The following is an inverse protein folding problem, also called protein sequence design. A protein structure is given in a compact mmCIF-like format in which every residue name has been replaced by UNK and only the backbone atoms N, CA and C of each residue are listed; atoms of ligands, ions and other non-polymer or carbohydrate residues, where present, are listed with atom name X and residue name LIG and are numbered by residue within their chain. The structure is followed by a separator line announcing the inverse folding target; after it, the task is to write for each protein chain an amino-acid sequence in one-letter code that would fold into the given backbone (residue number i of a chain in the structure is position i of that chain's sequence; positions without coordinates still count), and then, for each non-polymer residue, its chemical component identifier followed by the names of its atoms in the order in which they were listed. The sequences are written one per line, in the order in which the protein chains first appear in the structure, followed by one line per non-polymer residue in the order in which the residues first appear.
data_IF_617902364805
#
_entry.id   IF_617902364805
#
_cell.length_a   1.000
_cell.length_b   1.000
_cell.length_c   1.000
_cell.angle_alpha   90.00
_cell.angle_beta   90.00
_cell.angle_gamma   90.00
#
_symmetry.space_group_name_H-M   'P 1'
#
loop_
_entity.id
_entity.type
_entity.pdbx_description
1 polymer ?
#
# COMPACT_ATOMS: atom_id res chain seq x y z
N UNK A 1 20.76 -17.97 -75.17
CA UNK A 1 21.17 -18.36 -73.95
C UNK A 1 20.52 -17.34 -72.71
N UNK A 2 19.85 -17.22 -72.08
CA UNK A 2 19.15 -16.84 -71.04
C UNK A 2 19.39 -16.59 -69.09
N UNK A 3 20.69 -15.68 -69.21
CA UNK A 3 20.76 -15.82 -67.69
C UNK A 3 19.63 -15.03 -66.69
N UNK A 4 18.85 -15.89 -66.11
CA UNK A 4 17.92 -15.51 -64.79
C UNK A 4 18.68 -15.07 -63.71
N UNK A 5 18.73 -14.10 -62.91
CA UNK A 5 19.43 -13.26 -62.13
C UNK A 5 18.22 -13.57 -60.59
N UNK A 6 18.40 -14.32 -59.81
CA UNK A 6 17.62 -14.54 -58.53
C UNK A 6 18.26 -13.39 -57.52
N UNK A 7 17.27 -12.54 -56.97
CA UNK A 7 17.63 -11.48 -55.93
C UNK A 7 17.20 -11.69 -54.59
N UNK A 8 18.02 -12.58 -53.65
CA UNK A 8 17.29 -12.91 -52.62
C UNK A 8 17.66 -11.66 -51.55
N UNK A 9 16.53 -10.99 -51.15
CA UNK A 9 16.30 -9.62 -49.88
C UNK A 9 16.10 -10.44 -48.59
N UNK A 10 17.25 -10.41 -48.24
CA UNK A 10 17.68 -10.74 -46.53
C UNK A 10 16.98 -9.57 -46.03
N UNK A 11 15.67 -9.79 -45.25
CA UNK A 11 14.68 -9.16 -44.43
C UNK A 11 15.19 -9.82 -42.74
N UNK A 12 16.02 -8.59 -42.45
CA UNK A 12 16.73 -8.38 -41.41
C UNK A 12 15.34 -7.84 -40.58
N UNK A 13 14.74 -8.87 -39.65
CA UNK A 13 14.37 -8.74 -38.76
C UNK A 13 14.83 -8.00 -37.42
N UNK A 14 14.24 -6.82 -37.19
CA UNK A 14 14.78 -6.20 -35.94
C UNK A 14 14.26 -6.69 -34.92
N UNK A 15 14.64 -7.12 -34.10
CA UNK A 15 14.26 -7.96 -32.89
C UNK A 15 14.06 -6.89 -31.68
N UNK A 16 13.25 -5.95 -31.47
CA UNK A 16 13.02 -4.56 -30.59
C UNK A 16 13.21 -5.56 -29.13
N UNK A 17 14.10 -5.49 -28.54
CA UNK A 17 14.08 -5.78 -27.46
C UNK A 17 13.61 -4.75 -26.12
N UNK A 18 12.25 -4.92 -26.17
CA UNK A 18 11.47 -4.24 -25.01
C UNK A 18 12.66 -4.77 -23.78
N UNK A 19 13.33 -4.08 -23.40
CA UNK A 19 14.46 -4.06 -21.80
C UNK A 19 13.40 -3.90 -20.64
N UNK A 20 12.14 -4.79 -20.41
CA UNK A 20 11.81 -4.80 -19.29
C UNK A 20 12.57 -4.37 -17.99
N UNK A 21 12.72 -3.12 -17.23
CA UNK A 21 13.67 -2.88 -16.67
C UNK A 21 12.51 -3.35 -15.33
N UNK A 22 13.39 -4.45 -14.59
CA UNK A 22 13.24 -5.32 -13.49
C UNK A 22 14.25 -4.45 -12.28
N UNK A 23 12.95 -3.92 -11.58
CA UNK A 23 13.09 -3.32 -10.15
C UNK A 23 13.31 -4.45 -9.06
N UNK A 24 14.08 -4.75 -8.48
CA UNK A 24 14.43 -5.61 -7.76
C UNK A 24 13.63 -5.38 -6.52
N UNK A 25 13.94 -3.95 -6.10
CA UNK A 25 14.15 -3.56 -4.86
C UNK A 25 13.04 -2.24 -5.07
N UNK A 26 12.22 -1.52 -4.36
CA UNK A 26 11.33 -0.01 -4.26
C UNK A 26 12.00 0.16 -3.04
N UNK A 27 11.17 1.30 -3.15
CA UNK A 27 11.27 2.91 -1.93
C UNK A 27 10.17 3.33 -2.44
N UNK A 28 9.19 3.52 -1.68
CA UNK A 28 7.57 4.11 -2.33
C UNK A 28 7.35 4.89 -1.03
N UNK A 29 7.18 6.06 -0.88
CA UNK A 29 6.43 7.18 -0.13
C UNK A 29 4.76 7.00 -0.03
N UNK A 30 4.07 7.14 1.04
CA UNK A 30 2.96 6.80 1.41
C UNK A 30 1.94 7.87 2.37
N UNK A 31 1.78 8.24 1.80
CA UNK A 31 0.71 9.54 2.53
C UNK A 31 -0.17 8.86 2.91
N UNK A 32 -0.98 9.08 4.58
CA UNK A 32 -1.88 8.21 5.23
C UNK A 32 -2.73 9.12 5.72
N UNK A 33 -4.06 9.37 4.83
CA UNK A 33 -5.24 10.29 5.25
C UNK A 33 -5.88 9.87 6.10
N UNK A 34 -6.47 10.39 7.33
CA UNK A 34 -7.47 9.85 8.85
C UNK A 34 -8.01 11.10 8.23
N UNK A 35 -9.68 10.75 8.34
CA UNK A 35 -10.60 11.61 8.62
C UNK A 35 -11.12 11.45 9.81
N UNK A 36 -10.60 12.33 11.12
CA UNK A 36 -10.57 12.07 12.56
C UNK A 36 -11.96 13.01 12.65
N UNK A 37 -12.66 13.37 11.79
CA UNK A 37 -13.94 14.02 12.65
C UNK A 37 -14.90 12.72 12.19
N UNK A 38 -15.11 12.13 10.57
CA UNK A 38 -15.92 11.14 10.41
C UNK A 38 -15.51 9.75 11.89
N UNK A 39 -14.37 9.07 11.41
CA UNK A 39 -14.27 8.23 12.39
C UNK A 39 -14.52 8.67 14.08
N UNK A 40 -14.23 9.98 14.33
CA UNK A 40 -14.81 10.30 15.92
C UNK A 40 -16.15 10.00 16.06
N UNK A 41 -17.17 10.40 14.69
CA UNK A 41 -18.82 10.83 14.86
C UNK A 41 -18.99 9.10 15.01
N UNK A 42 -18.36 8.47 14.01
CA UNK A 42 -19.05 6.89 14.00
C UNK A 42 -18.46 5.89 15.23
N UNK A 43 -17.43 6.06 15.85
CA UNK A 43 -17.19 5.63 17.57
C UNK A 43 -17.79 6.37 18.26
N UNK A 44 -18.20 7.33 18.37
CA UNK A 44 -18.49 8.40 19.93
C UNK A 44 -19.71 9.53 19.19
N UNK A 45 -20.59 8.97 18.65
CA UNK A 45 -21.46 9.89 18.36
C UNK A 45 -22.24 10.61 18.97
N UNK A 46 -22.32 10.32 20.51
CA UNK A 46 -23.15 10.74 21.22
C UNK A 46 -22.19 12.25 22.04
N UNK A 47 -20.87 12.35 21.46
CA UNK A 47 -19.76 13.31 21.99
C UNK A 47 -19.61 14.17 21.06
N UNK A 48 -19.79 13.70 19.50
CA UNK A 48 -19.12 14.32 18.60
C UNK A 48 -19.54 16.00 18.35
N UNK A 49 -20.89 16.00 19.17
CA UNK A 49 -21.00 17.67 18.75
C UNK A 49 -20.49 18.83 19.55
N UNK A 50 -20.05 17.83 21.03
CA UNK A 50 -19.20 18.55 22.11
C UNK A 50 -17.93 18.91 21.56
N UNK A 51 -17.47 17.76 20.89
CA UNK A 51 -15.83 17.86 20.73
C UNK A 51 -15.26 17.80 19.25
N UNK A 52 -16.39 18.25 18.40
CA UNK A 52 -16.12 18.28 17.07
C UNK A 52 -15.09 19.57 17.00
N UNK A 53 -14.99 20.71 17.18
CA UNK A 53 -14.07 21.54 17.12
C UNK A 53 -13.12 21.57 17.85
N UNK A 54 -12.69 20.25 18.75
CA UNK A 54 -11.21 20.58 19.54
C UNK A 54 -10.79 19.29 18.68
N UNK A 55 -10.90 18.23 17.55
CA UNK A 55 -10.44 17.60 17.09
C UNK A 55 -10.17 18.11 15.30
N UNK A 56 -9.26 18.12 14.87
CA UNK A 56 -8.88 17.95 13.35
C UNK A 56 -9.93 17.38 12.40
N UNK A 57 -10.30 17.82 11.17
CA UNK A 57 -11.24 17.76 10.17
C UNK A 57 -10.51 16.37 9.52
N UNK A 58 -8.90 16.49 9.47
CA UNK A 58 -8.16 15.39 8.50
C UNK A 58 -6.67 15.47 9.75
N UNK A 59 -6.14 14.10 9.31
CA UNK A 59 -4.45 14.13 9.83
C UNK A 59 -4.18 13.32 8.29
N UNK A 60 -2.53 13.76 8.31
CA UNK A 60 -2.05 13.34 7.02
C UNK A 60 -0.62 12.81 7.75
N UNK A 61 -0.25 11.59 7.51
CA UNK A 61 1.15 11.16 7.92
C UNK A 61 1.85 10.81 6.77
N UNK A 62 3.38 10.52 6.47
CA UNK A 62 4.05 10.03 6.27
C UNK A 62 4.80 8.79 6.46
N UNK A 63 4.67 7.61 5.38
CA UNK A 63 5.21 6.58 5.33
C UNK A 63 6.01 6.31 4.47
N UNK A 64 7.21 5.36 4.73
CA UNK A 64 8.33 4.79 3.32
C UNK A 64 7.61 3.15 3.03
N UNK A 65 7.54 2.74 2.69
CA UNK A 65 7.73 1.09 1.89
C UNK A 65 9.03 1.37 1.16
N UNK A 66 9.82 0.13 2.39
CA UNK A 66 11.06 -0.21 1.52
C UNK A 66 11.15 -2.02 1.15
N UNK A 67 11.29 -2.42 -0.04
CA UNK A 67 10.57 -4.23 -0.19
C UNK A 67 11.29 -4.64 -1.48
N UNK A 68 11.40 -6.14 -1.28
CA UNK A 68 11.61 -6.92 -2.44
C UNK A 68 11.07 -7.85 -2.53
N UNK A 69 10.92 -9.04 -3.57
CA UNK A 69 9.68 -9.97 -3.82
C UNK A 69 10.12 -10.99 -2.50
N UNK A 70 11.24 -10.86 -1.92
CA UNK A 70 11.13 -12.01 -0.21
C UNK A 70 10.66 -10.86 1.26
N UNK A 71 10.87 -9.88 1.00
CA UNK A 71 10.32 -8.74 2.21
C UNK A 71 10.44 -7.16 1.94
N UNK A 72 9.71 -7.10 3.21
CA UNK A 72 8.97 -5.83 3.35
C UNK A 72 9.46 -5.11 4.57
N UNK A 73 9.90 -3.57 4.73
CA UNK A 73 9.89 -2.42 6.24
C UNK A 73 8.68 -1.23 5.83
N UNK A 74 7.83 -1.04 6.48
CA UNK A 74 6.55 -0.38 6.47
C UNK A 74 6.67 1.09 7.91
N UNK A 75 7.45 1.86 7.75
CA UNK A 75 7.67 2.77 8.93
C UNK A 75 7.02 4.52 8.64
N UNK A 76 6.76 5.03 9.72
CA UNK A 76 6.48 5.97 9.43
C UNK A 76 7.88 7.07 9.51
N UNK A 77 7.85 7.64 8.34
CA UNK A 77 8.99 8.43 8.55
C UNK A 77 8.95 10.42 8.70
N UNK A 78 7.39 10.65 8.61
CA UNK A 78 7.04 11.97 8.95
C UNK A 78 5.57 12.18 9.97
N UNK A 79 5.78 12.37 11.02
CA UNK A 79 4.72 12.70 12.13
C UNK A 79 3.55 13.40 11.47
N UNK A 80 2.29 13.52 11.50
CA UNK A 80 1.37 14.79 11.42
C UNK A 80 1.36 15.95 12.45
N UNK A 81 1.75 17.23 11.70
CA UNK A 81 1.50 18.32 12.34
C UNK A 81 -0.32 18.76 13.20
N UNK A 82 0.19 17.80 14.48
CA UNK A 82 -1.29 18.66 15.29
C UNK A 82 -1.50 19.51 15.63
N UNK A 83 -3.04 20.23 15.62
CA UNK A 83 -2.94 21.92 16.79
C UNK A 83 -2.56 21.99 18.04
N UNK A 84 -2.01 22.48 18.33
CA UNK A 84 -1.39 22.43 19.88
C UNK A 84 -3.04 22.30 20.84
N UNK A 85 -3.82 22.69 20.36
CA UNK A 85 -5.51 22.44 21.53
C UNK A 85 -6.40 21.43 20.97
N UNK A 86 -5.16 20.42 20.39
CA UNK A 86 -6.43 19.04 19.67
C UNK A 86 -6.54 18.39 20.51
N UNK A 87 -7.36 17.73 21.23
CA UNK A 87 -7.85 16.55 21.75
C UNK A 87 -7.81 15.32 21.22
N UNK A 88 -7.03 14.81 19.66
CA UNK A 88 -6.81 13.86 18.98
C UNK A 88 -5.41 13.68 19.12
N UNK A 89 -5.39 12.19 19.76
CA UNK A 89 -4.12 11.47 20.31
C UNK A 89 -4.04 10.65 19.05
N UNK A 90 -2.71 10.37 18.19
CA UNK A 90 -2.63 9.30 17.31
C UNK A 90 -2.55 7.94 18.14
N UNK A 91 -3.18 6.99 17.79
CA UNK A 91 -2.62 5.41 18.14
C UNK A 91 -2.21 4.78 17.17
N UNK A 92 -1.20 3.58 17.12
CA UNK A 92 -0.83 2.78 16.06
C UNK A 92 0.11 3.35 14.86
N UNK A 93 0.07 4.71 14.96
CA UNK A 93 1.17 5.43 13.66
C UNK A 93 2.30 5.17 13.97
N UNK A 94 2.88 4.75 14.67
CA UNK A 94 4.07 4.85 15.09
C UNK A 94 4.99 3.15 15.15
N UNK A 95 3.70 2.75 14.53
CA UNK A 95 4.15 0.85 14.30
C UNK A 95 5.05 0.88 13.07
N UNK A 96 6.01 -0.21 12.97
CA UNK A 96 7.38 -0.30 12.21
C UNK A 96 6.85 -1.85 11.68
N UNK A 97 6.44 -2.26 10.31
CA UNK A 97 5.80 -3.48 9.78
C UNK A 97 7.15 -3.78 9.40
N UNK A 98 7.59 -5.13 9.61
CA UNK A 98 8.60 -6.37 8.77
C UNK A 98 7.50 -7.39 8.52
N UNK A 99 7.65 -7.69 7.12
CA UNK A 99 7.03 -9.20 6.29
C UNK A 99 8.47 -9.71 5.66
N UNK A 100 8.51 -11.20 6.06
CA UNK A 100 9.27 -12.11 5.47
C UNK A 100 8.14 -13.04 4.34
N UNK A 101 8.14 -12.48 3.06
CA UNK A 101 7.30 -13.30 2.35
C UNK A 101 7.65 -15.42 2.36
N UNK A 102 8.95 -15.74 1.98
CA UNK A 102 9.21 -16.93 2.08
C UNK A 102 8.57 -17.41 3.24
N UNK A 103 9.25 -16.76 4.78
CA UNK A 103 8.92 -17.50 6.41
C UNK A 103 7.14 -17.51 6.43
N UNK A 104 6.47 -16.42 5.81
CA UNK A 104 4.98 -16.05 6.16
C UNK A 104 4.76 -15.49 7.38
N UNK A 105 5.77 -14.91 7.69
CA UNK A 105 5.89 -13.88 9.00
C UNK A 105 5.36 -12.51 8.92
N UNK A 106 5.53 -12.32 9.45
CA UNK A 106 5.22 -10.63 10.37
C UNK A 106 5.57 -10.32 11.55
N UNK A 107 6.79 -9.33 12.05
CA UNK A 107 7.02 -8.85 12.96
C UNK A 107 6.98 -7.30 12.47
N UNK A 108 6.00 -6.84 13.95
CA UNK A 108 5.89 -5.28 14.42
C UNK A 108 6.22 -5.02 15.71
N UNK A 109 6.96 -3.64 15.60
CA UNK A 109 7.23 -2.78 16.75
C UNK A 109 5.80 -2.29 16.54
N UNK A 110 5.85 -2.53 18.04
CA UNK A 110 4.82 -1.44 18.55
C UNK A 110 4.71 -0.18 19.90
N UNK A 111 4.95 0.97 19.84
CA UNK A 111 5.60 1.40 21.09
C UNK A 111 3.72 1.85 21.54
N UNK A 112 3.71 1.58 22.64
CA UNK A 112 2.45 1.55 23.64
C UNK A 112 2.88 2.29 25.03
N UNK A 113 2.65 3.71 25.02
CA UNK A 113 3.20 4.81 25.81
C UNK A 113 4.69 4.60 26.29
N UNK A 114 4.99 4.40 27.03
CA UNK A 114 6.93 4.09 27.50
C UNK A 114 7.33 3.30 27.12
N UNK A 115 6.85 1.94 26.85
CA UNK A 115 7.25 0.89 26.40
C UNK A 115 7.64 0.46 24.78
N UNK A 116 8.04 -0.57 24.39
CA UNK A 116 8.49 -0.97 22.57
C UNK A 116 8.27 -2.61 22.96
N UNK A 117 7.08 -2.80 22.21
CA UNK A 117 6.94 -4.31 22.14
C UNK A 117 7.27 -4.60 20.66
N UNK A 118 7.40 -6.14 20.81
CA UNK A 118 8.02 -6.42 19.25
C UNK A 118 6.57 -7.58 19.54
N UNK A 119 5.93 -7.70 18.48
CA UNK A 119 4.99 -9.06 18.04
C UNK A 119 5.55 -9.58 16.78
N UNK A 120 5.81 -10.60 16.89
CA UNK A 120 6.16 -11.98 15.55
C UNK A 120 4.57 -12.39 15.49
N UNK A 121 4.31 -12.46 14.65
CA UNK A 121 3.01 -13.26 14.06
C UNK A 121 3.29 -13.85 12.60
N UNK A 122 2.35 -14.58 11.73
CA UNK A 122 1.88 -15.14 10.73
C UNK A 122 1.64 -14.19 9.81
N UNK A 123 1.75 -14.10 8.57
CA UNK A 123 1.36 -13.08 7.76
C UNK A 123 -0.08 -12.99 7.61
N UNK A 124 -0.69 -11.82 7.61
CA UNK A 124 -2.10 -11.57 7.51
C UNK A 124 -2.75 -12.15 5.83
N UNK A 125 -3.74 -12.80 6.26
CA UNK A 125 -4.67 -13.37 5.13
C UNK A 125 -5.38 -12.46 4.73
N UNK A 126 -5.18 -12.56 3.50
CA UNK A 126 -6.47 -11.18 2.68
C UNK A 126 -7.21 -11.72 1.47
N UNK A 127 -8.03 -12.19 1.28
CA UNK A 127 -8.41 -12.61 0.23
C UNK A 127 -9.05 -12.17 -0.73
N UNK A 128 -8.45 -11.88 -1.77
CA UNK A 128 -8.17 -11.04 -2.94
C UNK A 128 -9.56 -11.15 -3.73
N UNK A 129 -10.68 -10.18 -4.11
CA UNK A 129 -11.46 -10.20 -5.47
C UNK A 129 -11.10 -9.34 -5.94
N UNK A 130 -10.51 -9.14 -7.52
CA UNK A 130 -9.68 -8.34 -8.33
C UNK A 130 -11.48 -8.27 -9.31
N UNK A 131 -11.17 -6.87 -9.33
CA UNK A 131 -12.28 -6.13 -10.10
C UNK A 131 -11.71 -5.59 -11.50
N UNK A 132 -12.49 -5.00 -12.52
CA UNK A 132 -12.31 -4.27 -13.52
C UNK A 132 -11.80 -2.84 -13.68
N UNK A 133 -11.99 -2.65 -11.89
CA UNK A 133 -11.75 -0.74 -12.01
C UNK A 133 -10.32 -0.54 -12.36
N UNK A 134 -9.60 0.59 -12.93
CA UNK A 134 -8.62 1.33 -13.14
C UNK A 134 -8.28 2.66 -12.78
N UNK A 135 -6.82 3.07 -12.78
CA UNK A 135 -6.62 4.17 -11.99
C UNK A 135 -5.21 4.15 -12.17
N UNK A 136 -4.66 5.74 -12.80
CA UNK A 136 -3.33 6.39 -12.21
C UNK A 136 -2.91 6.37 -11.07
N UNK A 137 -1.68 5.81 -10.68
CA UNK A 137 -1.34 6.29 -9.24
C UNK A 137 0.60 6.18 -9.45
N UNK A 138 0.53 7.47 -9.07
CA UNK A 138 2.21 7.98 -9.50
C UNK A 138 2.97 7.47 -10.32
N UNK A 139 2.40 7.63 -11.96
CA UNK A 139 2.33 7.48 -13.26
C UNK A 139 2.42 5.67 -13.60
N UNK A 140 1.87 5.20 -12.50
CA UNK A 140 1.81 3.77 -13.18
C UNK A 140 0.34 3.52 -13.27
N UNK A 141 -0.09 2.06 -13.85
CA UNK A 141 -1.85 1.69 -14.18
C UNK A 141 -2.03 0.47 -13.74
N UNK A 142 -3.19 1.37 -12.37
CA UNK A 142 -3.22 0.29 -11.35
C UNK A 142 -4.86 -0.11 -11.04
N UNK A 143 -5.11 -1.71 -11.14
CA UNK A 143 -6.00 -2.09 -11.27
C UNK A 143 -6.57 -2.23 -9.53
N UNK A 144 -8.07 -2.04 -9.35
CA UNK A 144 -8.52 -2.34 -8.37
C UNK A 144 -9.22 -3.58 -7.82
N UNK A 145 -8.79 -3.98 -6.50
CA UNK A 145 -8.89 -5.33 -6.04
C UNK A 145 -9.67 -5.08 -4.93
N UNK A 146 -10.47 -6.09 -4.22
CA UNK A 146 -10.86 -5.92 -2.72
C UNK A 146 -11.00 -6.74 -2.30
N UNK A 147 -10.14 -6.90 -0.88
CA UNK A 147 -9.48 -7.40 0.00
C UNK A 147 -10.54 -7.59 1.19
N UNK A 148 -10.91 -8.96 1.67
CA UNK A 148 -11.53 -9.42 2.98
C UNK A 148 -10.52 -9.65 3.77
N UNK A 149 -9.95 -9.18 5.11
CA UNK A 149 -9.05 -9.49 5.95
C UNK A 149 -9.71 -10.49 7.54
N UNK A 150 -9.63 -11.17 7.79
CA UNK A 150 -10.43 -12.45 8.88
C UNK A 150 -11.39 -12.49 8.55
N UNK A 151 -11.86 -12.11 6.88
CA UNK A 151 -13.35 -12.54 7.09
C UNK A 151 -14.32 -11.25 7.58
N UNK A 152 -13.57 -10.48 8.22
CA UNK A 152 -14.14 -9.21 9.11
C UNK A 152 -14.42 -7.92 8.30
N UNK A 153 -12.96 -7.49 8.12
CA UNK A 153 -12.75 -6.39 7.77
C UNK A 153 -12.58 -6.20 5.97
N UNK A 154 -13.71 -5.25 5.62
CA UNK A 154 -13.39 -5.37 3.64
C UNK A 154 -12.11 -3.83 3.94
N UNK A 155 -11.50 -4.07 2.68
CA UNK A 155 -10.38 -3.08 1.89
C UNK A 155 -10.85 -2.89 0.85
N UNK A 156 -10.11 -2.11 0.53
CA UNK A 156 -9.56 -2.25 -1.12
C UNK A 156 -8.51 -1.69 -1.12
N UNK A 157 -7.83 -2.13 -2.26
CA UNK A 157 -6.17 -1.91 -2.79
C UNK A 157 -6.36 -1.54 -4.39
N UNK A 158 -5.11 -0.60 -4.89
CA UNK A 158 -4.77 -0.57 -5.90
C UNK A 158 -3.39 -0.95 -6.14
N UNK A 159 -3.26 -1.81 -7.14
CA UNK A 159 -2.07 -2.29 -7.43
C UNK A 159 -2.05 -2.53 -8.73
N UNK A 160 -0.51 -2.39 -9.02
CA UNK A 160 0.21 -2.42 -10.36
C UNK A 160 1.10 -3.75 -10.60
N UNK A 161 0.95 -4.66 -11.99
CA UNK A 161 1.93 -5.94 -12.18
C UNK A 161 3.23 -4.85 -12.66
N UNK A 162 3.50 -3.61 -12.88
CA UNK A 162 4.71 -3.16 -13.75
C UNK A 162 5.91 -3.42 -12.39
N UNK A 163 5.04 -3.37 -11.17
CA UNK A 163 6.07 -3.17 -10.24
C UNK A 163 6.22 -4.71 -10.08
N UNK A 164 7.03 -5.82 -9.83
CA UNK A 164 6.65 -7.24 -9.06
C UNK A 164 7.08 -7.55 -7.78
N UNK A 165 7.21 -6.60 -6.79
CA UNK A 165 7.47 -6.41 -5.26
C UNK A 165 5.55 -6.95 -5.07
N UNK A 166 5.28 -8.02 -4.53
CA UNK A 166 4.42 -8.12 -4.35
C UNK A 166 3.61 -7.36 -2.75
N UNK A 167 3.99 -6.30 -2.17
CA UNK A 167 4.25 -5.72 -1.15
C UNK A 167 2.84 -4.46 -1.02
N UNK A 168 2.94 -3.73 -0.01
CA UNK A 168 1.88 -2.94 -0.11
C UNK A 168 2.07 -2.18 1.57
N UNK A 169 1.64 -1.04 1.83
CA UNK A 169 1.05 0.11 3.13
C UNK A 169 0.99 -0.71 4.41
N UNK A 170 1.28 -0.53 5.67
CA UNK A 170 1.23 -1.61 6.79
C UNK A 170 1.27 -2.81 6.47
N UNK A 171 0.49 -3.72 6.44
CA UNK A 171 0.35 -5.22 6.40
C UNK A 171 0.14 -5.99 4.99
N UNK A 172 -0.36 -4.92 4.31
CA UNK A 172 -1.31 -5.46 3.21
C UNK A 172 -0.08 -5.92 2.37
N UNK A 173 -0.73 -7.08 2.01
CA UNK A 173 0.19 -8.12 0.77
C UNK A 173 -0.69 -8.84 -0.02
N UNK A 174 0.00 -9.27 -1.08
CA UNK A 174 -0.45 -10.87 -1.71
C UNK A 174 -1.45 -10.41 -3.29
N UNK A 175 -1.26 -9.49 -3.93
CA UNK A 175 -1.77 -9.34 -5.02
C UNK A 175 -0.78 -9.53 -6.71
N UNK A 176 -0.91 -9.53 -7.22
CA UNK A 176 0.05 -9.71 -8.44
C UNK A 176 1.29 -8.97 -8.31
N UNK A 177 1.25 -7.85 -7.95
CA UNK A 177 2.62 -6.90 -8.06
C UNK A 177 1.95 -5.30 -6.76
N UNK A 178 2.92 -4.54 -6.96
CA UNK A 178 3.19 -3.29 -5.97
C UNK A 178 1.44 -2.71 -5.25
N UNK A 179 1.29 -2.60 -4.59
CA UNK A 179 -0.14 -2.03 -4.51
C UNK A 179 0.55 -0.35 -4.04
N UNK A 180 -0.25 0.17 -4.72
CA UNK A 180 0.30 1.81 -4.58
C UNK A 180 -1.19 2.60 -3.23
N UNK A 181 -1.90 1.63 -3.29
CA UNK A 181 -3.03 2.55 -2.59
C UNK A 181 -4.30 1.58 -2.02
N UNK A 182 -4.56 1.58 -0.95
CA UNK A 182 -5.39 1.39 -0.01
C UNK A 182 -6.41 2.25 0.52
N UNK A 183 -7.95 1.37 0.49
CA UNK A 183 -8.94 2.78 1.63
C UNK A 183 -9.57 1.40 2.45
N UNK A 184 -9.84 1.62 3.49
CA UNK A 184 -10.76 0.54 4.26
C UNK A 184 -12.75 1.20 4.46
N UNK A 185 -13.29 0.98 4.10
CA UNK A 185 -14.46 1.78 3.77
C UNK A 185 -15.10 1.86 5.01
N UNK A 186 -15.10 0.86 6.20
CA UNK A 186 -15.15 0.85 7.27
C UNK A 186 -14.69 2.46 8.77
N UNK A 187 -13.56 2.69 7.29
CA UNK A 187 -12.69 4.14 7.91
C UNK A 187 -12.94 5.69 7.07
N UNK A 188 -14.22 5.66 6.14
CA UNK A 188 -14.69 6.74 5.41
C UNK A 188 -15.83 6.03 4.72
N UNK A 189 -16.63 6.88 5.41
CA UNK A 189 -17.84 7.64 4.40
C UNK A 189 -17.59 9.31 4.75
#
# INVERSE_FOLDING_TARGET
MKRILFFFSVIAAAVAQGQATFHPQVRIEFEKVVYVRQQYKELFPDWFEEFKNMIPEKVVNQYEFLGDTTQSLFREIKEAVLPANSWYEEVGNKNVVYNNYPAQRTITQKPIAEETFLVEDSLMKIQWKLTNDTRTIAGYDCRKAVGFVDDTLAIFAFYTDELLVQGGPESVHGLPGMILGVGVPRLHA
#
